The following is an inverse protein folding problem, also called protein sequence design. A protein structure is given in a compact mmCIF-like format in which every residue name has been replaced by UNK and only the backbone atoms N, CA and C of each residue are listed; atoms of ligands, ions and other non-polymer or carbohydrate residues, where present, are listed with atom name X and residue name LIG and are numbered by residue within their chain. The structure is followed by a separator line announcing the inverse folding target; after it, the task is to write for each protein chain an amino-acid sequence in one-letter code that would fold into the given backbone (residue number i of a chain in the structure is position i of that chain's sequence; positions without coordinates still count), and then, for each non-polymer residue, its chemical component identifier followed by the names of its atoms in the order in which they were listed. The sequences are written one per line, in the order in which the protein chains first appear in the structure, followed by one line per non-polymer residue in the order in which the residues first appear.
data_IF_681554488981
#
_entry.id   IF_681554488981
#
_cell.length_a   1.000
_cell.length_b   1.000
_cell.length_c   1.000
_cell.angle_alpha   90.00
_cell.angle_beta   90.00
_cell.angle_gamma   90.00
#
_symmetry.space_group_name_H-M   'P 1'
#
loop_
_entity.id
_entity.type
_entity.pdbx_description
1 polymer ?
#
# COMPACT_ATOMS: atom_id res chain seq x y z
N UNK A 1 -40.20 25.48 59.47
CA UNK A 1 -40.68 25.25 58.34
C UNK A 1 -39.17 25.84 57.87
N UNK A 2 -38.37 25.04 57.85
CA UNK A 2 -36.99 24.91 56.84
C UNK A 2 -37.00 24.46 55.18
N UNK A 3 -37.23 25.49 54.38
CA UNK A 3 -36.86 24.39 52.87
C UNK A 3 -35.52 24.75 52.12
N UNK A 4 -35.28 22.99 51.84
CA UNK A 4 -34.41 22.85 51.24
C UNK A 4 -34.65 23.23 49.88
N UNK A 5 -33.25 23.89 48.94
CA UNK A 5 -33.56 23.97 47.53
C UNK A 5 -32.58 23.28 47.15
N UNK A 6 -32.66 22.21 46.22
CA UNK A 6 -31.96 21.27 45.59
C UNK A 6 -31.21 22.11 44.42
N UNK A 7 -30.04 22.67 44.23
CA UNK A 7 -29.50 22.84 43.38
C UNK A 7 -29.28 21.62 42.25
N UNK A 8 -29.66 21.11 41.07
CA UNK A 8 -29.18 20.17 40.03
C UNK A 8 -28.77 20.70 39.18
N UNK A 9 -27.30 20.06 39.29
CA UNK A 9 -25.65 20.65 38.78
C UNK A 9 -25.99 19.72 37.34
N UNK A 10 -25.96 20.43 35.97
CA UNK A 10 -26.17 19.50 34.60
C UNK A 10 -24.28 19.49 34.74
N UNK A 11 -24.28 18.01 34.47
CA UNK A 11 -22.47 17.91 33.21
C UNK A 11 -22.81 17.82 32.58
N UNK A 12 -22.55 18.86 31.66
CA UNK A 12 -22.13 18.85 30.07
C UNK A 12 -20.98 17.85 30.09
N UNK A 13 -20.91 16.46 29.36
CA UNK A 13 -19.88 15.93 28.90
C UNK A 13 -19.77 16.31 27.81
N UNK A 14 -18.77 17.09 27.28
CA UNK A 14 -17.97 17.64 26.23
C UNK A 14 -17.25 15.91 25.52
N UNK A 15 -18.05 15.56 24.28
CA UNK A 15 -16.91 14.40 23.79
C UNK A 15 -16.59 14.54 22.75
N UNK A 16 -15.35 14.57 23.00
CA UNK A 16 -13.82 14.85 22.15
C UNK A 16 -14.21 13.30 21.25
N UNK A 17 -14.33 13.94 19.73
CA UNK A 17 -14.73 13.12 18.36
C UNK A 17 -12.82 13.15 18.46
N UNK A 18 -12.31 11.37 17.81
CA UNK A 18 -10.78 11.68 17.54
C UNK A 18 -11.00 12.67 16.40
N UNK A 19 -10.23 12.96 16.03
CA UNK A 19 -9.66 14.04 14.41
C UNK A 19 -8.67 12.40 13.81
N UNK A 20 -9.58 11.95 13.04
CA UNK A 20 -8.56 11.18 12.13
C UNK A 20 -7.62 11.58 11.46
N UNK A 21 -6.36 12.40 11.81
CA UNK A 21 -5.09 12.59 11.24
C UNK A 21 -5.06 11.97 10.32
N UNK A 22 -5.45 12.90 9.14
CA UNK A 22 -4.89 12.56 7.39
C UNK A 22 -3.77 11.88 7.53
N UNK A 23 -2.96 10.72 7.13
CA UNK A 23 -1.51 10.62 6.81
C UNK A 23 -0.73 11.72 5.77
N UNK A 24 -0.09 12.46 6.10
CA UNK A 24 1.01 13.43 5.35
C UNK A 24 1.56 12.78 4.47
N UNK A 25 1.26 13.03 3.17
CA UNK A 25 1.96 11.64 2.29
C UNK A 25 3.44 12.58 2.01
N UNK A 26 4.56 11.78 2.30
CA UNK A 26 6.00 12.46 1.88
C UNK A 26 5.95 12.96 0.64
N UNK A 27 6.78 14.25 0.74
CA UNK A 27 6.85 14.74 -0.33
C UNK A 27 7.77 13.87 -1.63
N UNK A 28 8.77 13.21 -1.26
CA UNK A 28 9.51 12.03 -2.16
C UNK A 28 8.36 10.97 -3.00
N UNK A 29 7.57 11.05 -2.64
CA UNK A 29 6.27 9.90 -3.05
C UNK A 29 5.05 10.25 -3.56
N UNK A 30 5.49 12.05 -3.38
CA UNK A 30 4.27 13.00 -3.84
C UNK A 30 3.92 12.62 -5.30
N UNK A 31 2.93 12.56 -5.81
CA UNK A 31 2.37 12.50 -7.53
C UNK A 31 2.66 13.61 -8.43
N UNK A 32 3.45 14.58 -9.50
CA UNK A 32 3.47 15.49 -10.01
C UNK A 32 1.84 16.26 -9.78
N UNK A 33 2.20 17.26 -9.81
CA UNK A 33 0.99 18.36 -10.31
C UNK A 33 0.30 18.24 -11.47
N UNK A 34 -0.77 18.17 -11.97
CA UNK A 34 -1.59 17.75 -13.35
C UNK A 34 -2.15 16.21 -13.40
N UNK A 35 -2.32 15.60 -12.22
CA UNK A 35 -2.74 14.25 -12.56
C UNK A 35 -3.39 14.12 -11.12
N UNK A 36 -4.93 13.95 -11.73
CA UNK A 36 -5.92 13.67 -10.15
C UNK A 36 -6.14 12.06 -10.32
N UNK A 37 -6.48 11.61 -8.95
CA UNK A 37 -6.74 9.85 -8.34
C UNK A 37 -7.89 9.98 -9.76
N UNK A 38 -7.91 9.17 -10.27
CA UNK A 38 -9.22 8.36 -10.85
C UNK A 38 -10.05 6.76 -9.86
N UNK A 39 -8.92 6.19 -9.53
CA UNK A 39 -9.39 4.96 -8.54
C UNK A 39 -8.89 4.31 -7.57
N UNK A 40 -9.18 4.47 -6.36
CA UNK A 40 -8.32 3.89 -5.34
C UNK A 40 -8.81 2.54 -5.06
N UNK A 41 -7.71 1.59 -4.51
CA UNK A 41 -7.85 0.36 -3.94
C UNK A 41 -7.45 0.39 -2.92
N UNK A 42 -7.83 -0.86 -2.17
CA UNK A 42 -6.88 -1.60 -0.41
C UNK A 42 -6.49 -2.84 -1.95
N UNK A 43 -5.12 -2.83 -1.21
CA UNK A 43 -4.23 -4.18 -1.72
C UNK A 43 -4.29 -5.09 -0.69
N UNK A 44 -4.86 -6.04 -0.80
CA UNK A 44 -4.72 -7.06 -0.03
C UNK A 44 -4.06 -8.53 -0.29
N UNK A 45 -2.99 -9.14 0.45
CA UNK A 45 -2.43 -10.13 -0.37
C UNK A 45 -0.73 -10.09 0.44
N UNK A 46 0.05 -11.03 0.05
CA UNK A 46 1.25 -11.73 0.38
C UNK A 46 2.42 -11.09 -0.87
N UNK A 47 3.46 -11.11 0.01
CA UNK A 47 4.72 -10.84 -0.72
C UNK A 47 6.00 -11.97 -0.77
N UNK A 48 6.16 -12.46 -1.54
CA UNK A 48 7.44 -13.74 -1.40
C UNK A 48 8.67 -13.46 -1.69
N UNK A 49 9.53 -14.07 -0.39
CA UNK A 49 10.52 -13.66 0.09
C UNK A 49 11.53 -14.91 0.01
N UNK A 50 12.74 -14.85 -0.72
CA UNK A 50 13.88 -16.03 -1.17
C UNK A 50 15.13 -15.70 -0.28
N UNK A 51 15.63 -16.47 0.47
CA UNK A 51 17.17 -16.79 1.09
C UNK A 51 17.76 -16.92 0.28
N UNK A 52 18.78 -16.00 -0.51
CA UNK A 52 19.76 -16.28 -1.88
C UNK A 52 20.89 -15.17 -1.56
N UNK A 53 21.43 -15.77 -2.29
CA UNK A 53 23.02 -14.91 -2.72
C UNK A 53 22.51 -13.55 -3.27
N UNK A 54 22.47 -12.38 -3.09
CA UNK A 54 22.71 -11.58 -3.82
C UNK A 54 23.84 -10.90 -4.85
N UNK A 55 24.07 -9.97 -5.75
CA UNK A 55 24.80 -9.69 -6.60
C UNK A 55 26.25 -9.41 -6.35
N UNK A 56 26.36 -9.28 -4.75
CA UNK A 56 27.56 -8.96 -3.80
C UNK A 56 28.26 -10.09 -3.48
N UNK A 57 27.56 -11.40 -3.45
CA UNK A 57 27.50 -12.55 -2.63
C UNK A 57 27.26 -12.21 -1.35
N UNK A 58 26.81 -11.65 -0.67
CA UNK A 58 26.18 -11.49 0.83
C UNK A 58 24.88 -12.85 0.75
N UNK A 59 24.29 -12.81 1.50
CA UNK A 59 23.46 -13.69 1.94
C UNK A 59 22.34 -12.58 2.57
N UNK A 60 20.67 -12.62 1.94
CA UNK A 60 19.81 -12.13 2.21
C UNK A 60 18.70 -12.18 1.30
N UNK A 61 17.68 -11.98 2.24
CA UNK A 61 16.03 -11.89 1.65
C UNK A 61 16.20 -11.08 0.69
N UNK A 62 15.65 -11.52 -0.87
CA UNK A 62 15.90 -11.44 -1.85
C UNK A 62 14.07 -10.82 -2.22
N UNK A 63 13.53 -9.75 -2.65
CA UNK A 63 12.06 -9.64 -3.25
C UNK A 63 11.34 -10.71 -4.78
N UNK A 64 10.54 -11.28 -4.27
CA UNK A 64 10.35 -12.28 -5.60
C UNK A 64 8.87 -12.02 -6.28
N UNK A 65 8.13 -10.93 -5.60
CA UNK A 65 6.92 -10.16 -6.24
C UNK A 65 5.61 -10.39 -4.66
N UNK A 66 4.87 -9.68 -5.23
CA UNK A 66 3.74 -9.55 -4.62
C UNK A 66 2.47 -10.32 -5.68
N UNK A 67 1.70 -10.44 -4.63
CA UNK A 67 0.18 -11.57 -5.09
C UNK A 67 -0.69 -11.23 -4.14
N UNK A 68 -1.60 -9.69 -5.22
CA UNK A 68 -2.69 -9.23 -3.95
C UNK A 68 -4.04 -9.20 -4.87
N UNK A 69 -4.61 -8.92 -4.20
CA UNK A 69 -6.48 -8.87 -4.36
C UNK A 69 -6.59 -7.35 -4.36
N UNK A 70 -6.88 -6.75 -5.26
CA UNK A 70 -6.87 -5.12 -5.12
C UNK A 70 -8.79 -4.49 -5.02
N UNK A 71 -9.12 -4.33 -3.81
CA UNK A 71 -10.87 -4.36 -3.20
C UNK A 71 -10.93 -2.48 -3.49
N UNK A 72 -12.34 -2.40 -3.98
CA UNK A 72 -12.55 -0.97 -3.73
C UNK A 72 -13.06 -1.12 -2.52
N UNK A 73 -13.62 0.45 -2.12
CA UNK A 73 -14.19 0.79 -1.11
C UNK A 73 -15.62 -0.56 -0.32
N UNK A 74 -16.21 -1.20 -0.92
CA UNK A 74 -17.09 -1.60 -0.80
C UNK A 74 -16.43 -3.05 -0.34
N UNK A 75 -15.07 -3.01 -0.26
CA UNK A 75 -14.74 -4.79 -0.62
C UNK A 75 -14.55 -5.46 -1.44
N UNK A 76 -14.84 -5.38 -2.65
CA UNK A 76 -15.05 -5.98 -3.41
C UNK A 76 -13.86 -5.77 -4.67
N UNK A 77 -13.53 -7.43 -5.31
CA UNK A 77 -11.89 -7.18 -5.65
C UNK A 77 -12.33 -6.88 -7.38
N UNK A 78 -11.41 -5.67 -7.53
CA UNK A 78 -11.96 -4.63 -8.64
C UNK A 78 -10.42 -5.01 -9.58
N UNK A 79 -9.31 -5.89 -9.36
CA UNK A 79 -8.21 -6.30 -9.80
C UNK A 79 -7.18 -7.03 -8.99
N UNK A 80 -6.09 -7.49 -9.49
CA UNK A 80 -5.22 -7.67 -8.91
C UNK A 80 -3.55 -7.14 -8.95
N UNK A 81 -2.69 -7.23 -8.13
CA UNK A 81 -1.51 -6.44 -7.94
C UNK A 81 0.00 -8.03 -8.06
N UNK A 82 0.38 -8.23 -9.03
CA UNK A 82 1.60 -9.42 -9.14
C UNK A 82 2.88 -8.86 -10.08
N UNK A 83 3.70 -9.58 -9.68
CA UNK A 83 4.86 -9.79 -10.31
C UNK A 83 5.94 -10.59 -10.01
N UNK A 84 7.30 -10.63 -10.23
CA UNK A 84 8.21 -10.08 -11.21
C UNK A 84 7.46 -9.47 -12.99
N UNK A 85 7.17 -8.73 -13.82
CA UNK A 85 7.35 -7.38 -13.51
C UNK A 85 6.47 -6.90 -12.88
N UNK A 86 6.37 -5.61 -11.39
CA UNK A 86 5.28 -5.56 -11.17
C UNK A 86 3.86 -4.74 -12.29
N UNK A 87 2.73 -5.54 -11.96
CA UNK A 87 1.71 -5.18 -12.58
C UNK A 87 0.25 -5.22 -11.99
N UNK A 88 -0.55 -4.15 -12.39
CA UNK A 88 -1.62 -3.78 -11.95
C UNK A 88 -2.49 -4.14 -13.11
N UNK A 89 -3.55 -5.13 -12.81
CA UNK A 89 -4.38 -5.82 -13.54
C UNK A 89 -5.91 -5.49 -13.21
N UNK A 90 -6.80 -4.77 -14.00
CA UNK A 90 -8.31 -4.64 -13.86
C UNK A 90 -9.13 -5.98 -14.09
N UNK A 91 -10.16 -6.19 -13.56
CA UNK A 91 -11.33 -7.21 -13.98
C UNK A 91 -12.00 -6.79 -14.88
N UNK A 92 -11.31 -5.85 -15.96
CA UNK A 92 -11.78 -5.87 -16.96
C UNK A 92 -11.06 -6.49 -18.09
N UNK A 93 -9.76 -6.60 -17.41
CA UNK A 93 -8.33 -7.65 -18.42
C UNK A 93 -7.15 -6.14 -18.89
N UNK A 94 -7.79 -4.94 -18.61
CA UNK A 94 -6.57 -3.87 -19.00
C UNK A 94 -5.75 -3.94 -17.81
N UNK A 95 -4.18 -3.30 -18.26
CA UNK A 95 -3.25 -3.79 -17.05
C UNK A 95 -1.94 -2.71 -17.52
N UNK A 96 -1.35 -2.32 -16.22
CA UNK A 96 -0.20 -1.63 -16.42
C UNK A 96 0.69 -2.26 -16.11
N UNK A 97 1.96 -2.06 -16.53
CA UNK A 97 3.30 -2.17 -15.36
C UNK A 97 3.69 -0.77 -15.27
N UNK A 98 4.55 -0.97 -14.31
CA UNK A 98 5.64 0.64 -14.26
C UNK A 98 7.05 0.75 -13.75
N UNK A 99 8.24 1.91 -13.64
CA UNK A 99 9.15 2.29 -13.02
C UNK A 99 9.55 2.59 -12.34
N UNK A 100 9.28 2.51 -10.85
CA UNK A 100 9.69 2.85 -9.48
C UNK A 100 10.46 4.18 -9.50
N UNK A 101 9.86 5.05 -9.14
CA UNK A 101 10.31 6.25 -9.22
C UNK A 101 11.23 6.81 -7.95
N UNK A 102 9.99 6.28 -6.90
CA UNK A 102 11.11 6.51 -5.17
C UNK A 102 9.99 5.94 -4.31
N UNK A 103 10.96 5.54 -3.20
CA UNK A 103 10.16 5.58 -2.21
C UNK A 103 10.42 5.88 -1.05
N UNK A 104 9.78 5.52 0.41
CA UNK A 104 9.79 6.33 1.66
C UNK A 104 9.28 5.13 2.49
N UNK A 105 10.38 5.11 3.56
CA UNK A 105 10.20 3.81 4.51
C UNK A 105 8.66 4.23 5.49
N UNK A 106 8.31 3.24 5.99
CA UNK A 106 6.68 3.41 6.37
C UNK A 106 6.90 2.68 7.53
N UNK A 107 8.04 2.60 8.74
CA UNK A 107 8.15 2.13 9.85
C UNK A 107 8.54 0.67 9.98
N UNK A 108 8.84 0.37 10.94
CA UNK A 108 9.15 -1.18 11.01
C UNK A 108 8.43 -2.23 10.50
N UNK A 109 8.69 -3.36 9.99
CA UNK A 109 7.52 -4.51 9.54
C UNK A 109 6.77 -4.27 8.26
N UNK A 110 7.08 -2.68 7.32
CA UNK A 110 6.06 -2.23 6.31
C UNK A 110 7.50 -2.64 5.51
N UNK A 111 6.11 -3.03 4.18
CA UNK A 111 6.71 -2.34 2.95
C UNK A 111 6.76 -1.06 2.61
N UNK A 112 8.13 -0.07 1.94
CA UNK A 112 7.60 1.15 2.25
C UNK A 112 6.67 2.01 1.37
N UNK A 113 6.39 2.92 1.64
CA UNK A 113 5.26 3.95 1.07
C UNK A 113 6.49 4.07 -1.00
N UNK A 114 5.86 4.57 -1.87
CA UNK A 114 6.04 3.97 -3.17
C UNK A 114 5.33 5.10 -3.94
N UNK A 115 6.00 5.84 -5.25
CA UNK A 115 5.81 6.32 -6.57
C UNK A 115 6.29 5.17 -7.28
N UNK A 116 5.26 5.37 -8.23
CA UNK A 116 5.54 4.38 -9.79
C UNK A 116 4.69 5.14 -10.76
N UNK A 117 5.80 5.61 -11.83
CA UNK A 117 5.57 5.92 -12.94
C UNK A 117 4.43 4.90 -14.10
N UNK A 118 3.72 4.69 -14.30
CA UNK A 118 2.92 3.51 -15.37
C UNK A 118 3.46 3.83 -16.64
N UNK A 119 3.27 2.47 -17.10
CA UNK A 119 4.16 2.02 -18.05
C UNK A 119 2.71 2.49 -19.49
N UNK A 120 2.59 2.62 -20.82
CA UNK A 120 1.73 2.51 -21.50
C UNK A 120 0.51 1.10 -21.18
N UNK A 121 -1.08 1.69 -20.82
CA UNK A 121 -1.43 0.19 -20.80
C UNK A 121 -1.81 -0.83 -21.67
N UNK A 122 -1.44 -2.18 -21.30
CA UNK A 122 -2.05 -2.72 -22.73
C UNK A 122 -3.35 -2.93 -22.30
N UNK A 123 -4.45 -3.15 -23.28
CA UNK A 123 -5.96 -3.52 -23.25
C UNK A 123 -6.73 -2.21 -23.04
N UNK A 124 -7.77 -2.44 -22.63
CA UNK A 124 -9.02 -0.92 -23.07
C UNK A 124 -9.82 -1.63 -21.58
N UNK A 125 -9.15 -0.30 -20.37
CA UNK A 125 -10.52 -0.45 -19.49
C UNK A 125 -10.15 0.34 -18.42
N UNK A 126 -9.96 0.22 -17.15
CA UNK A 126 -10.02 0.77 -16.09
C UNK A 126 -8.34 1.62 -16.09
N UNK A 127 -7.27 0.34 -16.61
CA UNK A 127 -6.12 1.07 -16.63
C UNK A 127 -5.44 2.02 -17.80
N UNK A 128 -6.19 2.03 -18.58
CA UNK A 128 -5.91 3.12 -19.87
C UNK A 128 -6.02 4.39 -19.48
N UNK A 129 -5.00 4.93 -20.01
CA UNK A 129 -4.39 6.76 -19.36
C UNK A 129 -3.92 6.62 -17.78
N UNK A 130 -4.14 6.07 -16.95
CA UNK A 130 -2.73 5.87 -15.86
C UNK A 130 -1.48 6.06 -16.16
N UNK A 131 -1.57 7.16 -15.32
CA UNK A 131 0.15 7.72 -15.57
C UNK A 131 1.07 7.66 -14.23
N UNK A 132 0.03 7.32 -13.39
CA UNK A 132 1.25 6.82 -12.14
C UNK A 132 0.39 6.01 -11.08
N UNK A 133 1.44 5.28 -10.25
CA UNK A 133 -0.06 4.67 -9.47
C UNK A 133 1.30 4.81 -7.91
N UNK A 134 0.58 5.27 -6.82
CA UNK A 134 1.25 5.46 -5.47
C UNK A 134 0.49 4.26 -4.52
N UNK A 135 1.53 3.89 -3.97
CA UNK A 135 1.34 3.08 -2.90
C UNK A 135 1.84 3.71 -1.03
N UNK A 136 0.47 3.83 -0.37
CA UNK A 136 0.43 4.31 0.52
C UNK A 136 -0.46 3.75 2.17
N UNK A 137 0.08 3.97 3.00
CA UNK A 137 -1.04 2.84 4.15
C UNK A 137 -0.39 1.73 4.25
N UNK A 138 0.96 1.68 4.02
CA UNK A 138 1.33 -0.05 3.92
C UNK A 138 1.19 -0.70 5.36
N UNK A 139 0.97 -2.06 5.40
CA UNK A 139 1.12 -2.58 6.34
C UNK A 139 1.72 -3.96 5.95
N UNK A 140 2.76 -4.62 6.97
CA UNK A 140 3.14 -5.92 6.69
C UNK A 140 3.88 -5.75 5.54
N UNK A 141 4.18 -7.04 4.99
CA UNK A 141 5.06 -7.17 3.60
C UNK A 141 6.59 -7.10 3.77
N UNK A 142 7.16 -6.63 5.27
CA UNK A 142 8.93 -6.32 4.64
C UNK A 142 9.49 -7.58 5.23
N UNK A 143 10.54 -7.71 4.62
CA UNK A 143 10.80 -8.92 4.96
C UNK A 143 11.02 -9.30 5.94
N UNK A 144 11.63 -10.73 6.41
CA UNK A 144 11.46 -11.62 7.22
C UNK A 144 12.48 -11.32 8.45
N UNK A 145 12.65 -10.76 9.26
CA UNK A 145 13.51 -10.17 10.67
C UNK A 145 14.28 -11.46 10.96
N UNK A 146 13.87 -12.96 10.35
CA UNK A 146 15.23 -14.05 10.69
C UNK A 146 16.33 -13.49 9.71
N UNK A 147 16.96 -14.50 10.33
CA UNK A 147 18.48 -14.42 9.53
C UNK A 147 18.49 -15.77 8.09
N UNK A 148 18.54 -14.58 7.39
CA UNK A 148 19.40 -15.50 5.71
C UNK A 148 20.47 -15.33 5.58
N UNK A 149 21.48 -16.93 5.96
CA UNK A 149 22.62 -17.33 5.81
C UNK A 149 22.53 -18.42 5.22
N UNK A 150 23.84 -19.42 4.90
CA UNK A 150 23.82 -20.42 3.85
C UNK A 150 23.27 -21.47 5.06
N UNK A 151 22.55 -21.50 5.67
CA UNK A 151 22.19 -22.51 6.68
C UNK A 151 20.25 -22.21 6.47
N UNK A 152 20.05 -21.17 5.70
CA UNK A 152 18.50 -20.96 5.44
C UNK A 152 18.55 -20.85 4.14
N UNK A 153 20.04 -21.22 2.89
CA UNK A 153 19.82 -21.03 1.35
C UNK A 153 18.52 -21.43 0.94
N UNK A 154 17.97 -21.25 -0.11
CA UNK A 154 16.79 -21.47 -0.65
C UNK A 154 15.25 -20.80 -0.21
N UNK A 155 15.55 -20.88 1.42
CA UNK A 155 13.95 -21.15 2.54
C UNK A 155 13.33 -19.92 1.32
N UNK A 156 12.06 -20.19 1.34
CA UNK A 156 10.97 -19.26 0.96
C UNK A 156 10.04 -18.74 1.94
N UNK A 157 9.67 -17.69 1.77
CA UNK A 157 8.75 -16.93 3.36
C UNK A 157 7.89 -16.07 2.56
N UNK A 158 6.68 -16.34 2.90
CA UNK A 158 4.99 -15.38 2.28
C UNK A 158 5.03 -14.37 3.70
N UNK A 159 4.70 -13.05 3.62
CA UNK A 159 4.82 -12.22 4.16
C UNK A 159 3.38 -11.63 3.95
N UNK A 160 2.27 -11.27 4.75
CA UNK A 160 1.43 -11.15 4.39
C UNK A 160 1.15 -9.55 4.05
N UNK A 161 0.56 -8.94 3.72
CA UNK A 161 0.38 -7.22 3.82
C UNK A 161 -1.02 -6.64 3.24
N UNK A 162 -1.12 -5.13 3.60
CA UNK A 162 -1.80 -4.61 3.01
C UNK A 162 -1.76 -3.33 2.49
N UNK A 163 -2.02 -2.66 1.61
CA UNK A 163 -1.45 -1.05 1.10
C UNK A 163 -2.92 -0.47 0.29
N UNK A 164 -2.67 0.50 0.69
CA UNK A 164 -3.63 1.53 -0.59
C UNK A 164 -2.91 1.83 -1.80
N UNK A 165 -3.54 1.41 -2.84
CA UNK A 165 -3.17 1.79 -4.55
C UNK A 165 -3.85 2.66 -5.01
N UNK A 166 -3.03 4.20 -5.11
CA UNK A 166 -4.06 5.37 -5.74
C UNK A 166 -3.80 5.09 -7.12
N UNK A 167 -4.61 5.18 -8.22
CA UNK A 167 -3.80 5.42 -9.47
C UNK A 167 -4.61 6.85 -10.16
N UNK A 168 -3.47 7.15 -10.42
CA UNK A 168 -3.89 8.47 -11.02
C UNK A 168 -3.60 8.72 -12.66
N UNK A 169 -4.84 9.55 -13.42
CA UNK A 169 -4.71 9.93 -14.80
C UNK A 169 -4.83 11.78 -15.13
N UNK A 170 -3.48 11.92 -16.29
CA UNK A 170 -3.94 13.33 -16.59
C UNK A 170 -4.99 13.61 -16.46
N UNK A 171 -5.09 14.82 -16.05
CA UNK A 171 -6.05 16.29 -15.91
C UNK A 171 -6.29 16.52 -17.58
#
# INVERSE_FOLDING_TARGET
MKTIACISGIFAALALSPMAQAMEVPESVTVPKGNDVAMETVGVGKIKWACEAKDDGTMGWVFKGPDAALNDADGKQVGKYYGPPATWESMDGSKITGTQLAVEPNGKGNIPLQLVEANPAEGEGHMQGVTYVQRLNTQGGAAPDMACDEAHKDKVEIVMYQADYLFYKAM
#
